data_IF_538536716245
#
_entry.id   IF_538536716245
#
_cell.length_a   1.000
_cell.length_b   1.000
_cell.length_c   1.000
_cell.angle_alpha   90.00
_cell.angle_beta   90.00
_cell.angle_gamma   90.00
#
_symmetry.space_group_name_H-M   'P 1'
#
loop_
_entity.id
_entity.type
_entity.pdbx_description
1 polymer ?
#
# COMPACT_ATOMS: atom_id res chain seq x y z
N UNK A 1 -42.41 -14.62 0.04
CA UNK A 1 -41.56 -13.32 0.28
C UNK A 1 -40.15 -13.79 0.39
N UNK A 2 -39.77 -12.87 -0.71
CA UNK A 2 -38.14 -13.24 -0.68
C UNK A 2 -37.88 -11.74 0.15
N UNK A 3 -37.09 -11.91 1.57
CA UNK A 3 -36.98 -10.41 1.69
C UNK A 3 -35.93 -10.12 1.42
N UNK A 4 -36.40 -8.73 1.27
CA UNK A 4 -35.60 -7.38 0.16
C UNK A 4 -34.84 -7.17 1.05
N UNK A 5 -33.03 -7.94 1.27
CA UNK A 5 -32.13 -7.39 1.66
C UNK A 5 -32.09 -5.87 1.36
N UNK A 6 -31.92 -5.09 2.70
CA UNK A 6 -31.77 -3.56 2.65
C UNK A 6 -30.17 -3.38 2.73
N UNK A 7 -29.93 -2.24 2.00
CA UNK A 7 -28.55 -1.89 2.44
C UNK A 7 -28.68 -0.38 2.99
N UNK A 8 -27.60 -0.19 3.19
CA UNK A 8 -27.56 0.83 4.72
C UNK A 8 -28.20 2.32 3.98
N UNK A 9 -27.24 2.12 2.34
CA UNK A 9 -27.66 3.44 1.60
C UNK A 9 -28.66 3.82 1.28
N UNK A 10 -29.80 2.63 1.81
CA UNK A 10 -31.31 2.90 1.78
C UNK A 10 -32.41 3.56 2.41
N UNK A 11 -31.43 3.42 3.91
CA UNK A 11 -32.40 4.22 5.07
C UNK A 11 -32.39 4.97 5.01
N UNK A 12 -32.81 6.03 5.64
CA UNK A 12 -33.22 7.60 5.58
C UNK A 12 -32.63 8.44 6.08
N UNK A 13 -31.56 7.41 7.01
CA UNK A 13 -30.78 8.59 7.20
C UNK A 13 -29.54 8.72 6.78
N UNK A 14 -29.22 7.68 5.82
CA UNK A 14 -28.42 7.77 5.22
C UNK A 14 -28.32 9.76 4.23
N UNK A 15 -26.34 9.83 4.52
CA UNK A 15 -25.14 9.17 4.76
C UNK A 15 -24.72 9.59 6.74
N UNK A 16 -25.73 9.88 7.02
CA UNK A 16 -25.24 9.90 8.28
C UNK A 16 -24.52 9.25 9.23
N UNK A 17 -23.49 8.72 8.77
CA UNK A 17 -22.73 7.16 9.59
C UNK A 17 -22.54 7.82 10.56
N UNK A 18 -22.43 6.85 12.11
CA UNK A 18 -22.57 7.33 13.29
C UNK A 18 -21.56 5.79 13.74
N UNK A 19 -20.36 6.64 15.14
CA UNK A 19 -19.72 5.06 15.79
C UNK A 19 -19.86 5.66 16.79
N UNK A 20 -19.15 4.75 18.02
CA UNK A 20 -19.56 4.74 19.31
C UNK A 20 -17.96 4.71 19.56
N UNK A 21 -17.89 6.12 20.07
CA UNK A 21 -15.95 6.77 20.38
C UNK A 21 -15.53 6.03 21.65
N UNK A 22 -16.66 5.72 22.66
CA UNK A 22 -16.12 4.87 23.31
C UNK A 22 -15.54 3.30 23.20
N UNK A 23 -16.06 3.21 22.54
CA UNK A 23 -15.30 1.58 21.41
C UNK A 23 -14.30 1.58 20.90
N UNK A 24 -13.93 2.89 20.43
CA UNK A 24 -13.37 2.88 19.14
C UNK A 24 -11.82 3.29 19.98
N UNK A 25 -11.89 3.91 21.07
CA UNK A 25 -11.13 4.85 21.93
C UNK A 25 -9.23 4.06 22.04
N UNK A 26 -9.55 2.87 22.28
CA UNK A 26 -8.35 1.95 22.68
C UNK A 26 -7.73 1.56 20.94
N UNK A 27 -8.34 1.27 20.05
CA UNK A 27 -7.69 0.85 18.61
C UNK A 27 -7.09 1.98 18.37
N UNK A 28 -8.18 3.36 19.00
CA UNK A 28 -7.36 4.47 18.15
C UNK A 28 -6.27 5.00 18.87
N UNK A 29 -6.23 5.15 19.93
CA UNK A 29 -4.73 5.12 20.64
C UNK A 29 -3.56 4.53 20.09
N UNK A 30 -3.94 2.97 20.13
CA UNK A 30 -2.75 2.02 19.39
C UNK A 30 -2.49 2.69 18.68
N UNK A 31 -3.13 2.95 17.18
CA UNK A 31 -3.08 3.47 15.73
C UNK A 31 -2.62 5.01 15.85
N UNK A 32 -3.20 5.66 16.41
CA UNK A 32 -2.16 6.83 16.53
C UNK A 32 -0.54 6.53 18.03
N UNK A 33 -0.65 5.99 18.25
CA UNK A 33 1.05 5.43 19.36
C UNK A 33 2.17 5.11 17.70
N UNK A 34 1.34 3.94 16.68
CA UNK A 34 2.23 3.61 15.76
C UNK A 34 2.24 4.90 14.78
N UNK A 35 1.35 5.55 14.50
CA UNK A 35 1.55 6.61 13.78
C UNK A 35 3.02 7.49 14.14
N UNK A 36 2.63 8.03 15.51
CA UNK A 36 3.62 8.61 15.95
C UNK A 36 4.87 8.34 16.38
N UNK A 37 5.44 6.55 16.53
CA UNK A 37 6.45 6.18 15.83
C UNK A 37 6.78 6.29 14.45
N UNK A 38 6.16 5.90 13.35
CA UNK A 38 6.52 5.89 12.18
C UNK A 38 6.91 7.93 11.49
N UNK A 39 6.72 8.83 12.62
CA UNK A 39 6.84 9.69 11.98
C UNK A 39 7.63 10.50 12.81
N UNK A 40 8.20 10.08 14.50
CA UNK A 40 9.53 9.95 14.82
C UNK A 40 11.12 9.46 13.89
N UNK A 41 10.44 8.34 13.23
CA UNK A 41 11.38 7.51 12.47
C UNK A 41 11.37 8.03 10.90
N UNK A 42 10.64 8.43 10.47
CA UNK A 42 11.21 9.64 8.84
C UNK A 42 11.64 9.90 9.31
N UNK A 43 11.85 10.85 10.35
CA UNK A 43 13.11 11.80 10.31
C UNK A 43 13.94 11.97 10.33
N UNK A 44 14.33 10.41 11.11
CA UNK A 44 15.80 10.37 11.37
C UNK A 44 16.63 9.35 10.13
N UNK A 45 15.90 9.34 8.96
CA UNK A 45 16.46 8.79 7.92
C UNK A 45 16.88 9.08 6.84
N UNK A 46 16.37 10.86 6.75
CA UNK A 46 16.88 11.55 5.79
C UNK A 46 16.02 11.53 4.94
N UNK A 47 16.60 12.94 3.83
CA UNK A 47 15.59 12.69 2.52
C UNK A 47 15.83 11.83 1.50
N UNK A 48 17.20 11.45 1.61
CA UNK A 48 17.36 10.55 0.63
C UNK A 48 16.56 9.01 0.68
N UNK A 49 17.02 8.64 2.24
CA UNK A 49 16.65 7.44 3.07
C UNK A 49 14.31 6.98 2.74
N UNK A 50 13.90 8.90 3.02
CA UNK A 50 12.61 8.96 2.92
C UNK A 50 12.27 8.43 1.08
N UNK A 51 13.16 9.30 -0.06
CA UNK A 51 12.63 9.05 -0.99
C UNK A 51 12.55 7.59 -1.51
N UNK A 52 13.37 6.73 -1.29
CA UNK A 52 13.88 5.44 -0.95
C UNK A 52 13.06 4.85 -0.59
N UNK A 53 12.47 4.71 0.61
CA UNK A 53 11.04 4.42 1.25
C UNK A 53 9.66 4.48 0.39
N UNK A 54 9.53 6.03 0.38
CA UNK A 54 8.04 6.26 -0.75
C UNK A 54 8.19 5.39 -1.79
N UNK A 55 9.25 5.28 -3.09
CA UNK A 55 9.38 4.53 -4.24
C UNK A 55 8.94 2.96 -3.30
N UNK A 56 9.80 2.59 -2.76
CA UNK A 56 9.11 0.72 -2.47
C UNK A 56 8.30 1.16 -1.79
N UNK A 57 7.18 1.81 -1.09
CA UNK A 57 5.99 2.25 -0.85
C UNK A 57 5.10 2.03 -1.33
N UNK A 58 5.28 2.99 -2.53
CA UNK A 58 4.42 3.19 -4.03
C UNK A 58 4.29 1.99 -4.80
N UNK A 59 5.79 1.12 -5.12
CA UNK A 59 5.98 -0.32 -5.56
C UNK A 59 4.85 -0.93 -4.98
N UNK A 60 4.79 -1.38 -3.81
CA UNK A 60 4.14 -2.46 -2.95
C UNK A 60 2.81 -1.59 -3.11
N UNK A 61 2.26 -0.72 -2.40
CA UNK A 61 0.57 0.16 -2.89
C UNK A 61 0.57 -0.14 -4.42
N UNK A 62 1.26 -0.64 -5.68
CA UNK A 62 0.84 -0.94 -6.87
C UNK A 62 0.83 -1.89 -6.99
N UNK A 63 1.52 -3.17 -6.48
CA UNK A 63 1.61 -4.62 -6.86
C UNK A 63 -0.31 -4.92 -5.79
N UNK A 64 0.03 -4.56 -4.67
CA UNK A 64 -1.50 -5.05 -4.06
C UNK A 64 -2.55 -4.85 -3.82
N UNK A 65 -2.18 -3.44 -4.44
CA UNK A 65 -4.01 -2.49 -5.06
C UNK A 65 -4.36 -3.73 -5.87
N UNK A 66 -3.63 -3.59 -7.36
CA UNK A 66 -3.69 -4.59 -8.29
C UNK A 66 -4.13 -6.55 -8.05
N UNK A 67 -3.15 -6.79 -6.77
CA UNK A 67 -3.57 -8.10 -6.76
C UNK A 67 -4.58 -8.49 -5.85
N UNK A 68 -5.27 -7.08 -5.16
CA UNK A 68 -6.83 -7.04 -4.77
C UNK A 68 -7.65 -7.05 -5.39
N UNK A 69 -7.54 -7.05 -6.56
CA UNK A 69 -8.45 -6.75 -7.53
C UNK A 69 -8.56 -8.34 -8.70
N UNK A 70 -7.59 -8.73 -8.55
CA UNK A 70 -6.83 -10.25 -9.16
C UNK A 70 -5.87 -9.98 -9.93
N UNK A 71 -5.49 -8.66 -10.36
CA UNK A 71 -4.24 -8.38 -11.02
C UNK A 71 -3.18 -8.64 -11.16
N UNK A 72 -2.18 -9.27 -11.85
CA UNK A 72 -0.74 -9.64 -11.88
C UNK A 72 0.16 -8.81 -12.23
N UNK A 73 0.87 -7.62 -11.55
CA UNK A 73 1.69 -6.82 -12.41
C UNK A 73 3.16 -7.20 -12.28
N UNK A 74 3.91 -6.92 -13.02
CA UNK A 74 5.28 -7.23 -13.11
C UNK A 74 6.17 -5.90 -12.33
N UNK A 75 6.92 -6.82 -11.36
CA UNK A 75 7.44 -6.07 -10.13
C UNK A 75 8.42 -4.86 -11.16
N UNK A 76 9.32 -5.57 -11.24
CA UNK A 76 10.42 -4.73 -11.77
C UNK A 76 9.53 -3.75 -12.99
N UNK A 77 8.84 -3.52 -13.71
CA UNK A 77 8.29 -2.75 -14.77
C UNK A 77 7.43 -1.69 -13.91
N UNK A 78 6.79 -2.04 -12.45
CA UNK A 78 5.96 -1.08 -11.54
C UNK A 78 7.33 0.10 -11.14
N UNK A 79 8.57 -0.65 -10.50
CA UNK A 79 9.48 -0.22 -9.64
C UNK A 79 10.23 0.54 -10.72
N UNK A 80 10.44 0.45 -12.21
CA UNK A 80 10.87 1.11 -12.77
C UNK A 80 10.32 2.32 -13.14
N UNK A 81 9.11 2.70 -13.72
CA UNK A 81 7.79 3.36 -13.70
C UNK A 81 8.30 4.21 -12.78
N UNK A 82 8.26 3.75 -11.08
CA UNK A 82 7.77 4.80 -10.09
C UNK A 82 9.21 5.65 -9.97
N UNK A 83 10.21 4.65 -10.34
CA UNK A 83 12.05 5.49 -9.88
C UNK A 83 11.93 6.48 -11.02
N UNK A 84 11.50 6.57 -12.01
CA UNK A 84 11.59 7.24 -13.06
C UNK A 84 10.68 8.79 -12.54
N UNK A 85 9.43 8.63 -12.51
CA UNK A 85 8.61 9.78 -12.26
C UNK A 85 9.11 10.34 -10.92
N UNK A 86 9.77 9.60 -9.60
CA UNK A 86 10.63 10.21 -8.77
C UNK A 86 11.97 10.90 -9.11
N UNK A 87 12.36 10.58 -10.10
CA UNK A 87 13.82 11.13 -10.60
C UNK A 87 14.70 10.84 -10.25
N UNK A 88 14.96 9.23 -9.66
CA UNK A 88 15.30 8.41 -9.15
C UNK A 88 16.15 7.86 -10.10
N UNK A 89 15.59 7.19 -11.11
CA UNK A 89 16.27 6.80 -13.02
C UNK A 89 16.22 7.83 -13.95
N UNK A 90 17.99 7.51 -14.35
CA UNK A 90 18.07 8.68 -15.27
C UNK A 90 18.32 7.69 -16.72
N UNK A 91 18.06 6.66 -17.00
CA UNK A 91 18.28 5.81 -17.85
C UNK A 91 17.89 5.69 -19.21
N UNK A 92 17.00 6.34 -18.77
CA UNK A 92 15.86 6.71 -20.09
C UNK A 92 15.44 5.84 -20.79
N UNK A 93 15.13 4.17 -20.38
CA UNK A 93 14.49 3.25 -21.13
C UNK A 93 13.38 3.66 -21.26
N UNK A 94 12.58 3.23 -22.70
CA UNK A 94 11.49 3.38 -23.51
C UNK A 94 10.03 2.48 -23.07
N UNK A 95 9.02 3.48 -22.16
CA UNK A 95 7.84 2.65 -22.06
C UNK A 95 7.37 1.45 -23.08
N UNK A 96 6.83 0.16 -22.61
CA UNK A 96 6.41 -0.31 -23.39
C UNK A 96 5.36 -0.61 -23.43
N UNK A 97 4.61 -0.98 -24.70
CA UNK A 97 3.06 -0.68 -25.01
C UNK A 97 2.03 -1.24 -24.03
N UNK A 98 2.05 -2.53 -23.35
CA UNK A 98 1.69 -3.11 -22.44
C UNK A 98 2.08 -2.28 -20.97
N UNK A 99 2.51 -1.27 -20.86
CA UNK A 99 2.77 -0.78 -19.51
C UNK A 99 1.32 0.63 -19.22
N UNK A 100 1.04 0.80 -20.11
CA UNK A 100 0.03 2.11 -19.96
C UNK A 100 -1.22 2.24 -18.51
N UNK A 101 -1.61 0.94 -18.57
CA UNK A 101 -2.43 1.07 -17.42
C UNK A 101 -1.67 0.69 -15.88
N UNK A 102 -0.18 0.07 -16.25
CA UNK A 102 0.62 0.53 -14.64
C UNK A 102 0.64 1.98 -14.44
N UNK A 103 0.86 2.58 -15.79
CA UNK A 103 1.45 4.07 -15.58
C UNK A 103 0.44 4.80 -15.01
N UNK A 104 -0.84 4.65 -15.62
CA UNK A 104 -2.06 5.23 -14.99
C UNK A 104 -2.42 4.87 -13.59
N UNK A 105 -2.28 3.17 -13.02
CA UNK A 105 -2.29 3.58 -11.83
C UNK A 105 -1.52 3.75 -11.22
N UNK A 106 -0.53 4.05 -11.47
CA UNK A 106 1.11 4.95 -10.72
C UNK A 106 0.78 6.47 -10.60
N UNK A 107 -0.12 6.85 -11.95
CA UNK A 107 -0.46 8.28 -11.74
C UNK A 107 -1.13 8.38 -10.65
N UNK A 108 -2.25 7.63 -10.78
CA UNK A 108 -3.23 8.00 -9.40
C UNK A 108 -2.73 7.58 -8.10
N UNK A 109 -1.76 6.69 -7.78
CA UNK A 109 -0.89 6.89 -6.52
C UNK A 109 -0.40 7.88 -5.94
N UNK A 110 0.40 8.34 -6.92
CA UNK A 110 0.89 9.28 -6.97
C UNK A 110 0.50 10.75 -6.80
N UNK A 111 -0.82 10.54 -7.23
CA UNK A 111 -1.32 12.17 -7.19
C UNK A 111 -2.02 11.79 -5.56
N UNK A 112 -2.31 11.04 -5.27
CA UNK A 112 -3.23 10.60 -3.81
C UNK A 112 -2.17 10.93 -2.68
N UNK A 113 -1.11 10.62 -3.02
CA UNK A 113 0.14 10.44 -2.43
C UNK A 113 0.97 11.81 -2.20
N UNK A 114 1.38 12.14 -3.08
CA UNK A 114 1.89 13.51 -3.35
C UNK A 114 1.56 14.37 -3.17
N UNK A 115 0.13 14.95 -3.60
CA UNK A 115 -0.77 15.88 -3.85
C UNK A 115 -1.93 16.03 -2.62
N UNK A 116 -1.52 15.75 -1.47
CA UNK A 116 -2.45 15.66 -0.33
C UNK A 116 -3.18 17.17 0.08
N UNK A 117 -2.71 18.16 -0.42
CA UNK A 117 -3.33 19.51 -0.28
C UNK A 117 -4.46 20.19 -1.18
N UNK A 118 -4.17 19.11 -2.41
CA UNK A 118 -5.65 19.09 -3.19
C UNK A 118 -6.78 18.59 -2.76
N UNK A 119 -8.02 19.31 -2.72
CA UNK A 119 -8.92 18.80 -2.20
C UNK A 119 -9.98 17.82 -3.29
N UNK A 120 -10.00 16.81 -3.25
CA UNK A 120 -11.16 15.80 -3.56
C UNK A 120 -12.12 16.42 -4.56
N UNK A 121 -12.12 16.34 -5.50
CA UNK A 121 -13.30 17.11 -6.37
C UNK A 121 -13.56 15.95 -7.21
N UNK A 122 -14.50 15.60 -7.90
CA UNK A 122 -15.77 14.59 -9.26
C UNK A 122 -14.68 14.97 -10.42
N UNK A 123 -13.65 15.88 -10.55
CA UNK A 123 -13.26 16.16 -11.83
C UNK A 123 -11.29 15.50 -11.22
N UNK A 124 -11.47 15.71 -10.61
CA UNK A 124 -10.02 14.78 -9.26
C UNK A 124 -10.31 13.06 -9.62
N UNK A 125 -11.26 12.77 -9.23
CA UNK A 125 -12.27 11.29 -9.27
C UNK A 125 -12.24 10.39 -11.14
N UNK A 126 -12.88 11.68 -11.80
CA UNK A 126 -12.99 11.32 -12.96
C UNK A 126 -11.10 11.22 -14.12
N UNK A 127 -10.67 12.14 -13.61
CA UNK A 127 -9.26 12.05 -13.73
C UNK A 127 -8.13 10.43 -13.49
N UNK A 128 -8.85 10.37 -12.16
CA UNK A 128 -7.86 9.14 -11.93
C UNK A 128 -9.00 7.91 -12.08
N UNK A 129 -10.17 7.93 -12.52
CA UNK A 129 -10.81 7.09 -13.23
C UNK A 129 -10.06 6.76 -14.99
N UNK A 130 -9.70 7.84 -15.65
CA UNK A 130 -9.35 7.66 -16.97
C UNK A 130 -8.06 7.29 -16.99
N UNK A 131 -6.91 7.32 -15.95
CA UNK A 131 -5.98 7.21 -15.75
C UNK A 131 -5.57 5.39 -15.58
N UNK A 132 -6.52 5.23 -15.23
CA UNK A 132 -6.61 3.77 -14.67
C UNK A 132 -6.75 2.91 -15.74
N UNK A 133 -7.71 3.55 -17.28
CA UNK A 133 -8.69 3.15 -17.86
C UNK A 133 -8.13 3.47 -19.48
N UNK A 134 -6.92 3.79 -19.72
CA UNK A 134 -6.65 4.75 -21.27
C UNK A 134 -7.18 4.12 -22.13
N UNK A 135 -7.60 2.97 -22.19
CA UNK A 135 -7.94 1.94 -23.35
C UNK A 135 -9.45 2.05 -23.51
N UNK A 136 -9.95 2.26 -22.63
CA UNK A 136 -11.65 2.57 -22.11
C UNK A 136 -12.21 1.36 -22.33
N UNK A 137 -11.54 0.21 -22.24
CA UNK A 137 -11.65 -1.16 -21.34
C UNK A 137 -11.67 -1.55 -20.71
N UNK A 138 -12.34 -2.01 -19.55
CA UNK A 138 -11.86 -3.37 -18.30
C UNK A 138 -11.68 -4.77 -18.75
N UNK A 139 -10.70 -4.97 -18.80
CA UNK A 139 -10.80 -5.96 -19.55
C UNK A 139 -11.51 -6.05 -21.06
N UNK A 140 -12.31 -7.34 -21.52
CA UNK A 140 -13.05 -6.99 -22.71
C UNK A 140 -14.12 -6.36 -22.79
N UNK A 141 -14.42 -5.62 -21.57
CA UNK A 141 -16.05 -4.64 -21.73
C UNK A 141 -15.53 -3.22 -21.94
N UNK A 142 -16.28 -2.38 -22.83
CA UNK A 142 -15.98 -1.64 -23.32
C UNK A 142 -17.07 -0.62 -21.47
N UNK A 143 -16.21 0.81 -21.42
CA UNK A 143 -16.59 1.44 -20.04
C UNK A 143 -16.89 2.64 -20.63
N UNK A 144 -17.66 3.49 -19.24
CA UNK A 144 -17.60 5.01 -19.61
C UNK A 144 -16.16 5.80 -18.99
N UNK A 145 -15.61 5.95 -19.55
CA UNK A 145 -14.36 6.93 -18.79
C UNK A 145 -14.27 7.77 -18.60
N UNK A 146 -13.50 8.20 -17.15
CA UNK A 146 -14.00 9.09 -16.41
C UNK A 146 -15.00 10.59 -16.56
N UNK A 147 -16.24 9.29 -16.38
CA UNK A 147 -18.11 9.68 -16.02
C UNK A 147 -18.07 8.65 -14.94
N UNK A 148 -19.07 9.23 -14.33
CA UNK A 148 -20.16 8.60 -13.28
C UNK A 148 -21.04 7.49 -14.10
N UNK A 149 -21.49 6.17 -13.64
CA UNK A 149 -21.81 5.12 -14.32
C UNK A 149 -23.26 5.28 -14.26
N UNK A 150 -24.05 5.01 -15.38
CA UNK A 150 -25.53 5.81 -16.32
C UNK A 150 -26.21 4.25 -15.74
N UNK A 151 -25.46 3.25 -15.47
CA UNK A 151 -26.14 1.68 -15.37
C UNK A 151 -26.45 1.22 -13.87
N UNK A 152 -27.31 0.68 -13.40
CA UNK A 152 -27.45 -0.50 -12.28
C UNK A 152 -26.02 -1.04 -11.91
N UNK A 153 -25.46 -1.01 -10.93
CA UNK A 153 -24.56 -2.15 -10.51
C UNK A 153 -24.63 -3.03 -9.21
N UNK A 154 -24.11 -4.50 -9.64
CA UNK A 154 -24.26 -4.90 -8.45
C UNK A 154 -22.93 -5.90 -8.49
N UNK A 155 -22.30 -6.11 -7.08
CA UNK A 155 -20.92 -7.23 -7.20
C UNK A 155 -21.85 -8.39 -6.91
N UNK A 156 -21.26 -9.18 -7.82
CA UNK A 156 -21.96 -10.64 -7.92
C UNK A 156 -20.43 -11.55 -7.67
N UNK A 157 -21.14 -13.10 -7.38
CA UNK A 157 -20.28 -14.57 -7.58
C UNK A 157 -21.04 -15.52 -8.38
N UNK A 158 -20.37 -16.24 -8.70
CA UNK A 158 -21.22 -17.68 -9.22
C UNK A 158 -21.36 -17.54 -10.69
N UNK A 159 -22.04 -18.56 -11.24
CA UNK A 159 -21.76 -19.13 -12.63
C UNK A 159 -23.37 -18.16 -12.74
N UNK A 160 -23.36 -17.97 -14.53
CA UNK A 160 -24.40 -17.55 -15.26
C UNK A 160 -25.82 -17.97 -14.71
N UNK A 161 -26.75 -17.18 -14.38
CA UNK A 161 -28.05 -17.91 -13.98
C UNK A 161 -28.21 -18.47 -12.44
N UNK A 162 -27.05 -18.48 -11.55
CA UNK A 162 -27.01 -18.88 -10.33
C UNK A 162 -25.73 -17.75 -9.71
N UNK A 163 -25.98 -16.94 -10.16
CA UNK A 163 -25.34 -15.30 -9.00
C UNK A 163 -25.37 -15.63 -7.82
N UNK A 164 -24.73 -15.11 -6.61
CA UNK A 164 -25.00 -14.39 -5.58
C UNK A 164 -24.57 -13.20 -5.51
N UNK A 165 -25.98 -12.56 -5.36
CA UNK A 165 -25.26 -10.29 -4.92
C UNK A 165 -24.56 -10.44 -3.76
N UNK A 166 -23.48 -9.90 -3.52
CA UNK A 166 -22.92 -9.54 -2.65
C UNK A 166 -23.38 -8.17 -1.75
N UNK A 167 -23.29 -7.26 -3.35
CA UNK A 167 -23.88 -5.88 -3.19
C UNK A 167 -24.43 -5.30 -4.05
N UNK A 168 -25.22 -4.28 -3.89
CA UNK A 168 -26.14 -3.52 -5.13
C UNK A 168 -26.28 -1.88 -4.40
N UNK A 169 -25.02 -1.43 -5.16
CA UNK A 169 -25.20 -0.10 -5.27
C UNK A 169 -25.76 0.87 -5.22
N UNK A 170 -26.51 1.81 -4.87
CA UNK A 170 -27.22 3.20 -5.38
C UNK A 170 -27.54 3.35 -6.90
N UNK A 171 -28.91 3.22 -7.09
CA UNK A 171 -29.19 4.19 -8.63
C UNK A 171 -28.69 5.22 -9.28
N UNK A 172 -27.99 5.04 -10.41
CA UNK A 172 -27.77 6.06 -10.85
C UNK A 172 -28.18 6.91 -10.99
N UNK A 173 -29.76 7.28 -10.57
CA UNK A 173 -30.39 8.41 -10.33
C UNK A 173 -30.24 9.11 -9.30
N UNK A 174 -29.58 10.44 -9.28
CA UNK A 174 -28.95 11.09 -7.90
C UNK A 174 -27.92 10.65 -7.39
N UNK A 175 -27.30 9.79 -8.52
CA UNK A 175 -25.88 9.15 -7.76
C UNK A 175 -25.09 10.74 -7.75
N UNK A 176 -25.11 11.36 -8.82
CA UNK A 176 -23.80 12.64 -8.81
C UNK A 176 -24.36 13.53 -7.30
N UNK A 177 -25.37 13.63 -6.85
CA UNK A 177 -25.90 14.32 -5.60
C UNK A 177 -24.85 13.64 -4.23
N UNK A 178 -25.28 12.19 -4.42
CA UNK A 178 -24.48 11.60 -3.33
C UNK A 178 -23.21 11.36 -3.21
N UNK A 179 -22.36 11.88 -4.85
CA UNK A 179 -20.63 12.07 -4.85
C UNK A 179 -20.62 13.14 -4.44
N UNK A 180 -21.94 14.39 -4.82
CA UNK A 180 -21.29 15.47 -4.45
C UNK A 180 -21.62 16.23 -2.77
N UNK A 181 -21.97 15.26 -1.63
CA UNK A 181 -22.36 15.08 -0.65
C UNK A 181 -21.35 14.56 0.05
N UNK A 182 -20.75 13.76 -0.59
CA UNK A 182 -19.06 12.70 -0.41
C UNK A 182 -18.00 13.80 -0.29
N UNK A 183 -17.95 14.06 -1.67
CA UNK A 183 -17.05 15.28 -2.31
C UNK A 183 -17.15 16.64 -0.83
N UNK A 184 -18.13 17.00 -0.38
CA UNK A 184 -18.40 18.56 0.21
C UNK A 184 -18.20 17.58 1.61
N UNK A 185 -18.48 16.78 2.13
CA UNK A 185 -18.04 15.92 3.72
C UNK A 185 -16.63 15.76 3.66
N UNK A 186 -15.62 15.08 2.45
CA UNK A 186 -14.59 14.62 2.89
C UNK A 186 -13.68 16.02 3.05
N UNK A 187 -13.71 17.32 1.98
CA UNK A 187 -13.19 18.44 2.66
C UNK A 187 -13.34 19.20 3.69
N UNK A 188 -14.77 18.78 3.98
CA UNK A 188 -14.84 19.90 5.21
C UNK A 188 -14.59 19.55 6.40
N UNK A 189 -14.08 17.74 6.60
CA UNK A 189 -13.39 17.30 7.33
C UNK A 189 -12.30 16.53 7.22
N UNK A 190 -11.68 17.27 6.62
CA UNK A 190 -9.52 17.84 6.78
C UNK A 190 -9.39 17.82 8.01
N UNK A 191 -8.71 17.00 8.56
CA UNK A 191 -8.12 17.34 10.11
C UNK A 191 -7.37 18.40 10.13
N UNK A 192 -6.51 18.95 8.79
CA UNK A 192 -5.63 20.18 8.53
C UNK A 192 -6.50 21.52 7.79
N UNK A 193 -7.21 21.19 7.33
CA UNK A 193 -8.52 22.88 6.44
C UNK A 193 -9.20 22.49 6.29
N UNK A 194 -9.83 21.65 6.78
CA UNK A 194 -11.36 21.35 6.80
C UNK A 194 -12.23 22.64 7.81
N UNK A 195 -13.52 22.65 7.44
CA UNK A 195 -14.14 23.59 8.54
C UNK A 195 -14.96 23.03 9.21
N UNK A 196 -14.98 21.86 9.53
CA UNK A 196 -15.17 20.89 10.52
C UNK A 196 -14.15 19.56 10.56
N UNK A 197 -13.49 19.85 11.35
CA UNK A 197 -12.28 19.08 11.37
C UNK A 197 -12.63 17.55 12.04
N UNK A 198 -12.44 16.41 11.27
CA UNK A 198 -12.44 15.26 12.07
C UNK A 198 -11.21 14.42 12.37
N UNK A 199 -10.92 13.82 13.32
CA UNK A 199 -9.69 12.73 13.91
C UNK A 199 -9.56 11.96 12.61
N UNK A 200 -8.41 11.88 12.07
CA UNK A 200 -8.30 11.70 10.80
C UNK A 200 -7.79 10.31 10.37
N UNK A 201 -7.57 9.27 11.15
CA UNK A 201 -7.57 7.94 10.93
C UNK A 201 -9.29 7.24 11.30
N UNK A 202 -10.11 7.92 12.20
CA UNK A 202 -11.67 7.52 12.00
C UNK A 202 -12.16 7.80 10.39
N UNK A 203 -11.89 9.41 9.72
CA UNK A 203 -12.21 10.34 8.73
C UNK A 203 -11.78 8.87 7.49
N UNK A 204 -10.75 8.33 7.67
CA UNK A 204 -10.01 7.68 6.70
C UNK A 204 -11.02 6.47 6.57
N UNK A 205 -11.35 5.83 7.71
CA UNK A 205 -12.07 4.94 7.66
C UNK A 205 -13.29 4.97 6.89
N UNK A 206 -14.34 6.05 7.47
CA UNK A 206 -15.49 6.38 6.94
C UNK A 206 -15.35 6.60 5.60
N UNK A 207 -14.39 7.58 5.32
CA UNK A 207 -14.47 8.16 3.72
C UNK A 207 -13.93 6.60 2.56
N UNK A 208 -13.60 5.72 3.08
CA UNK A 208 -13.31 4.31 2.45
C UNK A 208 -14.39 3.68 2.43
N UNK A 209 -15.61 3.61 3.47
CA UNK A 209 -16.92 2.71 3.12
C UNK A 209 -17.95 3.68 2.53
N UNK A 210 -17.86 4.79 2.49
CA UNK A 210 -18.87 5.81 2.40
C UNK A 210 -18.67 5.57 0.20
N UNK A 211 -17.77 5.68 0.16
CA UNK A 211 -17.11 5.42 -1.37
C UNK A 211 -17.19 4.44 -2.28
N UNK A 212 -17.01 2.97 -1.33
CA UNK A 212 -17.09 1.21 -1.77
C UNK A 212 -18.88 1.52 -1.37
N UNK A 213 -19.49 2.54 -0.90
CA UNK A 213 -20.75 1.89 -0.70
C UNK A 213 -21.68 2.80 -2.04
N UNK A 214 -21.12 3.93 -2.62
CA UNK A 214 -21.56 4.42 -3.64
C UNK A 214 -21.24 3.85 -4.87
N UNK A 215 -19.98 3.47 -5.37
CA UNK A 215 -19.62 2.69 -6.20
C UNK A 215 -19.70 3.32 -7.60
N UNK A 216 -19.52 4.85 -7.70
CA UNK A 216 -19.47 5.50 -8.76
C UNK A 216 -19.15 5.13 -10.45
N UNK A 217 -18.15 4.36 -10.17
CA UNK A 217 -17.80 3.99 -11.92
C UNK A 217 -18.53 2.89 -12.04
N UNK A 218 -17.87 2.36 -13.31
CA UNK A 218 -18.48 1.57 -14.08
C UNK A 218 -17.32 -0.04 -13.81
N UNK A 219 -16.19 0.43 -13.51
CA UNK A 219 -14.85 -0.43 -12.77
C UNK A 219 -14.02 0.19 -12.10
N UNK A 220 -12.73 -0.45 -11.16
CA UNK A 220 -12.04 0.95 -10.55
C UNK A 220 -12.38 1.78 -9.49
N UNK A 221 -13.46 1.46 -8.83
CA UNK A 221 -13.70 1.92 -7.89
C UNK A 221 -12.95 1.21 -6.45
N UNK A 222 -12.59 -0.45 -6.22
CA UNK A 222 -12.12 -0.14 -5.14
C UNK A 222 -10.43 0.54 -5.41
N UNK A 223 -9.70 0.18 -6.48
CA UNK A 223 -8.67 1.26 -6.64
C UNK A 223 -8.61 2.42 -6.36
N UNK A 224 -9.87 3.16 -7.21
CA UNK A 224 -9.98 4.61 -6.55
C UNK A 224 -10.13 4.78 -4.77
N UNK A 225 -11.27 3.82 -4.62
CA UNK A 225 -11.46 3.88 -2.97
C UNK A 225 -10.34 3.67 -2.52
N UNK A 226 -8.93 2.99 -2.80
CA UNK A 226 -7.75 2.69 -1.58
C UNK A 226 -7.19 3.86 -2.01
N UNK A 227 -7.41 4.65 -2.83
CA UNK A 227 -6.20 5.75 -3.14
C UNK A 227 -6.86 7.11 -2.29
N UNK A 228 -8.35 7.02 -2.07
CA UNK A 228 -8.84 7.82 -0.96
C UNK A 228 -8.48 7.97 0.53
N UNK A 229 -8.56 6.53 0.57
CA UNK A 229 -8.61 6.07 1.93
C UNK A 229 -6.73 6.47 2.12
N UNK A 230 -5.64 6.43 1.46
CA UNK A 230 -4.51 6.95 0.98
C UNK A 230 -4.17 8.49 1.12
N UNK A 231 -5.50 8.98 0.46
CA UNK A 231 -4.78 10.51 0.16
C UNK A 231 -5.47 10.87 2.02
N UNK A 232 -6.42 10.42 2.66
CA UNK A 232 -6.91 10.84 3.64
C UNK A 232 -5.86 10.66 4.91
N UNK A 233 -4.81 8.83 4.76
CA UNK A 233 -4.05 9.03 5.68
C UNK A 233 -3.16 9.95 5.27
N UNK A 234 -2.52 10.62 4.24
CA UNK A 234 -1.70 11.64 4.02
C UNK A 234 -1.99 12.97 4.36
N UNK A 235 -3.26 13.02 4.28
CA UNK A 235 -3.95 14.03 4.89
C UNK A 235 -3.29 14.63 6.42
N UNK A 236 -3.98 13.38 6.93
CA UNK A 236 -3.18 13.15 8.49
C UNK A 236 -2.26 12.94 9.07
N UNK A 237 -1.24 12.43 8.31
CA UNK A 237 0.37 11.74 8.82
C UNK A 237 1.12 12.52 8.41
N UNK A 238 0.82 13.68 7.24
CA UNK A 238 1.89 14.17 6.55
C UNK A 238 2.78 13.19 5.26
N UNK A 239 4.34 13.47 5.75
CA UNK A 239 5.10 12.38 5.14
C UNK A 239 5.13 11.11 5.62
N UNK A 240 4.89 11.01 6.62
CA UNK A 240 4.69 9.39 7.33
C UNK A 240 3.63 8.74 6.86
N UNK A 241 2.32 9.63 6.19
CA UNK A 241 1.47 8.68 5.35
C UNK A 241 2.02 7.77 4.63
N UNK A 242 2.67 8.91 3.37
CA UNK A 242 3.52 8.03 1.96
C UNK A 242 3.78 6.99 2.18
N UNK A 243 4.46 6.50 3.45
CA UNK A 243 5.39 5.56 3.70
C UNK A 243 4.33 4.35 4.13
N UNK A 244 3.05 4.21 4.71
CA UNK A 244 1.66 2.69 4.98
C UNK A 244 1.71 2.40 3.79
N UNK A 245 2.01 1.16 3.93
CA UNK A 245 1.00 0.47 2.89
C UNK A 245 -0.23 0.06 3.20
N UNK A 246 -1.64 0.47 3.53
CA UNK A 246 -2.58 0.11 4.10
C UNK A 246 -2.80 -0.89 3.46
N UNK A 247 -2.59 -1.26 1.11
CA UNK A 247 -3.55 -1.98 0.34
C UNK A 247 -2.87 -3.39 0.72
N UNK A 248 -1.47 -3.45 1.29
CA UNK A 248 -0.44 -4.73 1.45
C UNK A 248 -1.30 -5.95 2.67
N UNK A 249 -1.99 -4.50 3.77
CA UNK A 249 -2.63 -5.21 4.90
C UNK A 249 -3.55 -5.63 4.98
N UNK A 250 -4.86 -4.96 3.69
CA UNK A 250 -5.75 -5.29 2.95
C UNK A 250 -5.54 -6.46 2.50
N UNK A 251 -4.53 -6.55 1.70
CA UNK A 251 -4.66 -7.83 0.50
C UNK A 251 -4.04 -9.26 1.75
N UNK A 252 -3.69 -8.75 2.39
CA UNK A 252 -3.30 -10.17 3.35
C UNK A 252 -4.13 -10.58 4.03
N UNK A 253 -5.56 -10.05 4.52
CA UNK A 253 -6.93 -10.60 4.63
C UNK A 253 -8.00 -10.28 4.28
N UNK A 254 -7.71 -10.50 3.00
CA UNK A 254 -8.58 -9.80 1.66
C UNK A 254 -10.24 -10.14 1.87
N UNK A 255 -9.88 -11.85 1.95
CA UNK A 255 -11.58 -12.31 2.74
C UNK A 255 -12.18 -11.79 4.11
N UNK A 256 -11.66 -11.38 4.56
CA UNK A 256 -12.23 -10.71 5.86
C UNK A 256 -12.21 -9.35 5.81
N UNK A 257 -11.49 -8.59 5.11
CA UNK A 257 -11.93 -7.10 4.08
C UNK A 257 -13.03 -7.32 3.75
N UNK A 258 -13.36 -7.48 2.96
CA UNK A 258 -14.68 -7.97 2.01
C UNK A 258 -16.30 -8.40 2.56
N UNK A 259 -15.67 -9.47 3.99
CA UNK A 259 -16.93 -9.56 4.99
C UNK A 259 -17.62 -8.82 5.87
N UNK A 260 -16.47 -7.43 6.36
CA UNK A 260 -16.42 -6.32 6.74
C UNK A 260 -17.17 -5.34 6.53
N UNK A 261 -16.74 -5.23 4.97
CA UNK A 261 -17.27 -4.23 4.03
C UNK A 261 -18.39 -4.62 3.65
N UNK A 262 -19.05 -6.24 3.41
CA UNK A 262 -20.35 -6.21 3.09
C UNK A 262 -21.37 -6.04 4.95
N UNK A 263 -20.35 -6.53 5.74
CA UNK A 263 -21.26 -6.32 7.05
C UNK A 263 -21.46 -4.79 7.40
N UNK A 264 -20.99 -4.06 6.81
CA UNK A 264 -21.21 -2.30 6.92
C UNK A 264 -22.01 -2.24 6.30
N UNK A 265 -22.12 -2.75 5.07
CA UNK A 265 -22.96 -2.14 3.82
C UNK A 265 -24.08 -2.85 4.04
N UNK A 266 -24.49 -4.02 4.84
CA UNK A 266 -25.70 -4.55 4.95
C UNK A 266 -26.09 -3.85 6.08
N UNK A 267 -25.51 -2.80 6.81
CA UNK A 267 -26.21 -2.35 8.67
C UNK A 267 -27.68 -2.19 8.50
N UNK A 268 -28.24 -2.17 9.55
CA UNK A 268 -29.80 -1.86 9.51
C UNK A 268 -29.83 -0.61 10.47
N UNK A 269 -28.92 -0.20 10.61
CA UNK A 269 -28.47 1.46 11.49
C UNK A 269 -27.39 2.23 10.63
N UNK A 270 -27.63 3.40 10.84
CA UNK A 270 -26.31 4.23 10.98
C UNK A 270 -24.77 3.41 11.49
N UNK A 271 -24.91 3.22 12.33
CA UNK A 271 -23.96 2.34 13.36
C UNK A 271 -22.44 1.89 12.52
N UNK A 272 -21.73 2.33 12.43
CA UNK A 272 -20.62 1.50 11.27
C UNK A 272 -19.12 1.59 12.16
N UNK A 273 -19.44 1.39 13.66
CA UNK A 273 -18.39 1.43 14.73
C UNK A 273 -17.42 -0.01 14.54
N UNK A 274 -17.99 -1.70 14.06
CA UNK A 274 -17.81 -2.67 13.63
C UNK A 274 -16.39 -1.93 12.98
N UNK A 275 -17.10 -1.72 11.54
CA UNK A 275 -16.10 -0.78 10.37
C UNK A 275 -14.89 -0.34 11.14
N UNK A 276 -15.12 1.18 11.88
CA UNK A 276 -14.24 1.77 11.79
C UNK A 276 -12.58 0.95 13.12
N UNK A 277 -13.39 0.48 13.88
CA UNK A 277 -12.96 -0.56 14.77
C UNK A 277 -11.72 -1.61 14.13
N UNK A 278 -11.98 -2.57 13.12
CA UNK A 278 -11.71 -3.18 12.04
C UNK A 278 -10.74 -2.39 11.31
N UNK A 279 -10.79 -1.40 10.98
CA UNK A 279 -9.94 -0.61 9.76
C UNK A 279 -9.03 -0.09 10.67
N UNK A 280 -9.44 0.54 11.83
CA UNK A 280 -8.17 1.56 12.50
C UNK A 280 -7.17 -0.04 13.42
N UNK A 281 -7.54 -1.17 13.43
CA UNK A 281 -6.60 -2.21 13.77
C UNK A 281 -5.78 -2.63 12.51
N UNK A 282 -6.47 -2.61 11.22
CA UNK A 282 -5.33 -2.49 9.61
C UNK A 282 -4.53 -1.69 9.59
N UNK A 283 -5.16 -0.41 9.86
CA UNK A 283 -3.71 0.83 10.27
C UNK A 283 -2.67 0.81 10.94
N UNK A 284 -2.95 0.29 12.06
CA UNK A 284 -1.90 0.39 13.08
C UNK A 284 -1.51 -0.85 12.83
N UNK A 285 -1.83 -1.97 12.35
CA UNK A 285 -0.77 -3.40 11.75
C UNK A 285 0.22 -2.57 10.42
N UNK A 286 -0.67 -2.09 9.24
CA UNK A 286 0.47 -1.13 8.69
C UNK A 286 1.21 -0.60 9.09
N UNK A 287 0.57 0.21 10.05
CA UNK A 287 1.82 1.27 10.28
C UNK A 287 2.76 0.51 10.98
N UNK A 288 2.54 -0.79 12.13
CA UNK A 288 3.66 -1.06 12.47
C UNK A 288 4.75 -1.63 11.35
N UNK A 289 4.32 -2.39 10.68
CA UNK A 289 4.96 -3.01 9.55
C UNK A 289 5.78 -1.73 8.74
N UNK A 290 5.55 -0.43 8.39
CA UNK A 290 6.09 0.38 7.90
C UNK A 290 7.34 0.48 8.99
N UNK A 291 7.16 0.97 9.92
CA UNK A 291 7.63 0.93 11.46
C UNK A 291 8.81 0.03 10.94
N UNK A 292 8.73 -1.23 11.22
CA UNK A 292 10.13 -2.16 11.38
C UNK A 292 10.55 -1.85 10.03
N UNK A 293 10.25 -1.55 8.81
CA UNK A 293 10.78 -1.40 7.92
C UNK A 293 11.84 -0.15 7.46
N UNK A 294 11.67 1.11 8.22
CA UNK A 294 12.26 2.03 8.84
C UNK A 294 13.64 1.58 9.26
N UNK A 295 12.90 0.62 10.03
CA UNK A 295 14.07 0.04 11.42
C UNK A 295 15.11 -0.65 10.68
N UNK A 296 14.42 -1.42 9.93
CA UNK A 296 15.50 -2.29 8.80
C UNK A 296 16.40 -1.53 7.74
N UNK A 297 15.87 -0.86 7.43
CA UNK A 297 17.04 0.76 6.64
C UNK A 297 17.76 1.26 7.25
N UNK A 298 17.87 2.06 8.52
CA UNK A 298 18.43 2.82 9.26
C UNK A 298 19.51 2.02 9.72
N UNK A 299 19.53 0.52 10.25
CA UNK A 299 19.98 -0.89 10.49
C UNK A 299 21.30 -1.16 9.36
N UNK A 300 20.89 -0.91 8.28
CA UNK A 300 21.42 -1.45 6.70
C UNK A 300 22.26 0.16 6.49
N UNK A 301 22.00 1.71 6.60
CA UNK A 301 22.48 2.98 6.64
C UNK A 301 23.71 2.28 7.58
N UNK A 302 23.40 2.15 8.66
CA UNK A 302 24.76 2.20 9.81
C UNK A 302 25.82 1.34 9.42
N UNK A 303 25.27 0.11 9.13
CA UNK A 303 26.38 -1.28 9.05
C UNK A 303 26.90 -0.63 7.54
N UNK A 304 26.52 -0.19 6.60
CA UNK A 304 26.89 0.39 5.22
C UNK A 304 28.42 1.51 5.55
N UNK A 305 27.92 2.34 6.99
CA UNK A 305 28.84 3.42 7.20
C UNK A 305 30.14 2.42 7.94
N UNK A 306 29.72 1.27 8.46
CA UNK A 306 31.10 0.65 9.11
C UNK A 306 31.64 -0.07 8.06
N UNK A 307 31.11 -0.75 6.98
CA UNK A 307 31.81 -1.15 5.96
C UNK A 307 32.47 0.02 5.12
N UNK A 308 31.79 0.75 5.18
CA UNK A 308 33.08 1.99 4.42
C UNK A 308 34.20 1.92 5.13
N UNK A 309 34.46 2.14 5.98
CA UNK A 309 35.47 2.19 7.18
C UNK A 309 36.49 1.10 6.95
N UNK A 310 35.71 0.17 6.06
CA UNK A 310 36.99 -1.20 6.04
C UNK A 310 37.57 -1.22 4.34
N UNK A 311 38.80 -2.18 4.66
CA UNK A 311 39.37 -2.40 3.64
C UNK A 311 38.70 -3.59 2.54
N UNK A 312 37.73 -3.74 1.89
CA UNK A 312 37.61 -4.28 1.22
C UNK A 312 37.71 -4.81 -0.30
N UNK A 313 38.06 -6.32 -0.59
CA UNK A 313 38.20 -6.11 -2.16
C UNK A 313 37.26 -6.20 -2.72
N UNK A 314 37.38 -6.00 -4.54
CA UNK A 314 36.01 -6.11 -5.32
C UNK A 314 35.29 -6.91 -4.99
N UNK A 315 35.86 -8.54 -4.93
CA UNK A 315 35.12 -9.60 -4.89
C UNK A 315 33.82 -9.37 -3.39
N UNK A 316 34.89 -9.06 -2.15
CA UNK A 316 34.16 -9.00 -0.92
C UNK A 316 32.84 -7.36 -1.01
N UNK A 317 32.82 -6.63 -1.79
CA UNK A 317 32.17 -6.29 -2.11
C UNK A 317 30.89 -6.20 -2.93
N UNK A 318 31.42 -7.27 -3.84
CA UNK A 318 30.14 -7.65 -5.15
C UNK A 318 29.25 -8.61 -3.54
N UNK A 319 29.91 -9.38 -3.05
CA UNK A 319 28.66 -10.11 -2.02
C UNK A 319 27.94 -9.41 -1.20
N UNK A 320 28.84 -8.42 -0.71
CA UNK A 320 28.27 -7.85 0.91
C UNK A 320 27.04 -6.85 0.40
N UNK A 321 27.27 -6.36 -1.30
CA UNK A 321 25.95 -5.66 -1.97
C UNK A 321 25.25 -6.52 -2.33
N UNK A 322 25.15 -7.70 -2.77
CA UNK A 322 23.87 -8.95 -2.68
C UNK A 322 23.80 -9.38 -1.69
N UNK A 323 24.41 -9.57 -0.72
CA UNK A 323 23.76 -9.63 0.42
C UNK A 323 22.34 -8.45 1.16
N UNK A 324 23.13 -7.10 1.17
CA UNK A 324 22.41 -6.38 1.39
C UNK A 324 20.96 -5.62 0.22
N UNK A 325 21.26 -6.17 -0.65
CA UNK A 325 20.25 -5.95 -1.82
C UNK A 325 18.99 -6.85 -1.45
N UNK A 326 19.29 -8.46 -1.26
CA UNK A 326 18.34 -9.23 -0.56
C UNK A 326 17.80 -8.64 0.75
N UNK A 327 17.78 -7.81 1.53
CA UNK A 327 17.34 -7.16 2.30
C UNK A 327 17.10 -8.03 4.20
N UNK A 328 16.21 -7.64 4.61
CA UNK A 328 16.15 -8.21 5.96
C UNK A 328 15.59 -9.87 6.15
N UNK A 329 15.05 -10.09 4.87
CA UNK A 329 14.58 -11.82 4.65
C UNK A 329 15.79 -12.75 4.74
N UNK A 330 16.99 -11.53 4.12
CA UNK A 330 18.15 -12.80 3.95
C UNK A 330 18.05 -13.34 2.48
N UNK A 331 19.65 -13.30 2.08
CA UNK A 331 19.47 -14.31 0.91
C UNK A 331 19.14 -15.77 1.19
N UNK A 332 18.19 -16.16 0.02
CA UNK A 332 17.78 -17.22 0.31
C UNK A 332 18.84 -18.53 0.99
N UNK A 333 18.76 -19.23 2.18
CA UNK A 333 19.14 -20.27 2.66
C UNK A 333 21.19 -19.95 2.45
N UNK A 334 21.45 -18.62 3.06
CA UNK A 334 22.64 -17.60 3.20
C UNK A 334 23.03 -17.60 1.91
N UNK A 335 24.64 -16.97 2.47
CA UNK A 335 25.49 -17.11 1.37
C UNK A 335 26.40 -18.28 1.74
N UNK A 336 26.80 -18.94 1.00
CA UNK A 336 27.97 -20.19 1.07
C UNK A 336 29.37 -20.02 0.37
N UNK A 337 30.10 -20.79 0.62
CA UNK A 337 31.39 -20.49 -0.44
C UNK A 337 30.59 -20.86 -1.52
N UNK A 338 30.56 -21.65 -1.98
CA UNK A 338 29.75 -21.92 -3.47
C UNK A 338 29.00 -20.66 -3.98
N UNK A 339 28.54 -19.98 -3.49
CA UNK A 339 27.75 -19.00 -4.11
C UNK A 339 28.28 -17.75 -4.07
N UNK A 340 29.31 -17.56 -3.17
CA UNK A 340 30.57 -16.69 -3.26
C UNK A 340 31.38 -16.82 -4.42
N UNK A 341 32.08 -17.75 -4.81
CA UNK A 341 32.26 -18.45 -6.00
C UNK A 341 31.88 -17.91 -7.10
N UNK A 342 30.80 -18.43 -7.39
CA UNK A 342 30.04 -17.68 -8.48
C UNK A 342 29.58 -16.39 -8.51
N UNK A 343 29.22 -15.65 -7.22
CA UNK A 343 29.26 -13.87 -7.49
C UNK A 343 30.63 -13.50 -7.55
N UNK A 344 31.64 -13.92 -7.17
CA UNK A 344 32.98 -13.33 -6.98
C UNK A 344 33.96 -13.49 -8.54
N UNK A 345 33.76 -14.88 -9.19
CA UNK A 345 33.91 -15.38 -10.30
C UNK A 345 35.63 -15.92 -9.54
N UNK A 346 35.79 -16.66 -8.44
CA UNK A 346 36.79 -16.88 -7.82
C UNK A 346 37.45 -18.44 -7.78
N UNK A 347 38.49 -18.83 -7.05
CA UNK A 347 38.18 -20.51 -6.72
C UNK A 347 37.81 -20.60 -5.32
N UNK A 348 37.64 -21.34 -4.73
CA UNK A 348 36.36 -22.33 -3.92
C UNK A 348 37.60 -22.26 -2.36
N UNK A 349 39.35 -21.98 -2.34
CA UNK A 349 39.47 -21.79 -1.33
C UNK A 349 39.60 -20.18 -1.31
N UNK A 350 39.97 -19.47 -2.54
CA UNK A 350 39.52 -17.76 -1.58
C UNK A 350 38.46 -17.54 -1.83
N UNK A 351 37.17 -18.24 -1.82
CA UNK A 351 36.19 -18.05 -1.66
C UNK A 351 35.82 -17.65 0.04
N UNK A 352 36.13 -19.42 0.51
CA UNK A 352 36.31 -19.23 2.01
C UNK A 352 37.01 -18.49 2.20
N UNK A 353 38.51 -17.69 2.28
CA UNK A 353 39.16 -17.04 2.96
C UNK A 353 38.08 -15.96 2.82
N UNK A 354 37.86 -15.34 1.63
CA UNK A 354 36.87 -14.23 1.65
C UNK A 354 35.64 -14.10 2.57
N UNK A 355 35.33 -14.84 3.22
CA UNK A 355 34.15 -15.07 3.46
C UNK A 355 34.85 -15.61 5.20
N UNK A 356 35.63 -16.21 5.62
CA UNK A 356 36.05 -16.09 6.75
C UNK A 356 36.54 -14.94 7.64
N UNK A 357 37.35 -13.87 6.12
CA UNK A 357 37.69 -12.47 6.59
C UNK A 357 36.18 -12.01 6.65
N UNK A 358 35.39 -11.80 6.29
CA UNK A 358 34.38 -10.84 6.36
C UNK A 358 33.83 -10.72 7.75
N UNK A 359 33.59 -12.28 8.42
CA UNK A 359 33.38 -12.90 9.66
C UNK A 359 34.56 -11.86 10.57
N UNK A 360 35.48 -12.09 10.53
CA UNK A 360 36.49 -11.39 11.32
C UNK A 360 36.41 -9.73 11.47
N UNK A 361 36.02 -9.51 10.56
CA UNK A 361 36.07 -8.12 10.27
C UNK A 361 34.32 -7.63 10.94
N UNK A 362 33.73 -8.38 11.54
CA UNK A 362 32.41 -8.15 12.07
C UNK A 362 31.18 -8.30 10.75
N UNK A 363 31.90 -8.33 9.92
CA UNK A 363 30.63 -7.81 8.52
C UNK A 363 29.68 -9.13 8.41
N UNK A 364 29.86 -10.15 8.52
CA UNK A 364 29.30 -11.57 8.67
C UNK A 364 29.02 -12.21 9.68
N UNK A 365 27.89 -12.89 9.95
CA UNK A 365 27.73 -13.98 10.95
C UNK A 365 27.55 -15.32 10.38
N UNK A 366 28.39 -16.05 11.30
CA UNK A 366 28.41 -17.79 10.60
C UNK A 366 26.90 -18.25 11.36
N UNK A 367 26.47 -19.33 10.88
CA UNK A 367 25.38 -20.47 10.82
C UNK A 367 25.69 -21.66 11.05
N UNK A 368 25.78 -22.59 11.34
CA UNK A 368 25.56 -23.64 11.09
C UNK A 368 27.45 -24.29 11.05
N UNK A 369 28.16 -26.07 10.77
CA UNK A 369 29.21 -26.17 11.17
C UNK A 369 29.28 -27.07 9.85
N UNK A 370 30.19 -27.07 9.33
CA UNK A 370 30.49 -28.07 8.22
C UNK A 370 30.36 -27.28 6.90
N UNK A 371 29.19 -28.50 6.11
CA UNK A 371 28.64 -28.78 4.53
C UNK A 371 27.22 -27.24 4.98
N UNK A 372 26.95 -27.35 6.37
CA UNK A 372 25.52 -26.64 6.43
C UNK A 372 26.24 -24.91 6.45
N UNK A 373 27.40 -25.01 6.84
CA UNK A 373 27.87 -23.48 7.02
C UNK A 373 26.96 -22.48 6.29
N UNK A 374 26.72 -21.05 6.85
CA UNK A 374 25.65 -19.79 6.48
C UNK A 374 26.33 -18.69 6.46
N UNK A 375 26.58 -17.92 5.74
CA UNK A 375 26.80 -16.63 6.36
C UNK A 375 25.98 -15.99 5.79
N UNK A 376 25.22 -14.86 6.93
CA UNK A 376 24.46 -13.83 6.69
C UNK A 376 25.18 -12.34 7.23
N UNK A 377 24.69 -11.26 6.29
CA UNK A 377 25.18 -9.84 7.24
C UNK A 377 24.75 -10.07 8.63
N UNK A 378 26.18 -9.65 9.29
CA UNK A 378 25.98 -8.94 10.45
C UNK A 378 25.01 -7.93 11.47
N UNK A 379 23.96 -7.65 10.86
CA UNK A 379 23.06 -6.45 11.26
C UNK A 379 22.15 -6.97 12.56
N UNK A 380 21.77 -6.16 13.04
CA UNK A 380 20.36 -6.84 14.06
C UNK A 380 19.05 -7.04 13.46
N UNK A 381 18.70 -8.13 13.84
CA UNK A 381 17.21 -8.47 13.29
C UNK A 381 17.12 -8.93 11.70
N UNK A 382 18.49 -9.24 11.32
CA UNK A 382 18.57 -9.66 9.90
C UNK A 382 18.75 -11.08 9.78
N UNK A 383 18.10 -11.79 8.94
CA UNK A 383 18.25 -13.92 8.91
C UNK A 383 18.42 -14.42 9.48
N UNK A 384 17.91 -14.16 11.11
CA UNK A 384 17.59 -15.03 12.01
C UNK A 384 16.41 -16.58 11.57
#
# INVERSE_FOLDING_TARGET
MKSYQRWIWELPEWPSLVFDAHRIQPLLAAAKKSQGLILGKAEMIGLEGLQTHIRDSLTQEALTTSAIEGEKLDPESVRSSIARRLGLDTSGAPIREGQRNIEGLIDVLQDATLHTDAPLSLERLCNWHGALFPTGFSGMQRIDVGALRAVPMEIVSGAVGHHKVHYAAPSPEGLAVQVDAFLTWFNQTNPNTGSRPMEGLVRASLSHLWFETLHPFDDGNGRIGRAILQLALGQDMGQAGRIVTLSRQIESCKDQYYSELERAQRSKSMDVTAWVEWMLLQISQASEFASRTIDSAVQRIKFQAIMANVALSERQQKTMKKLLDAGPKGYIGGMTTRKHEQIAQTSTPTAARDLIQLEQLGLLKRQGEGRSTRYYPAIEGWAE
#
